data_IF_340168684794
#
_entry.id   IF_340168684794
#
_cell.length_a   1.000
_cell.length_b   1.000
_cell.length_c   1.000
_cell.angle_alpha   90.00
_cell.angle_beta   90.00
_cell.angle_gamma   90.00
#
_symmetry.space_group_name_H-M   'P 1'
#
loop_
_entity.id
_entity.type
_entity.pdbx_description
1 polymer ?
#
# COMPACT_ATOMS: atom_id res chain seq x y z
N UNK A 1 38.40 5.87 66.50
CA UNK A 1 38.61 6.36 64.92
C UNK A 1 37.90 4.79 63.94
N UNK A 2 37.69 3.91 64.33
CA UNK A 2 37.52 2.31 63.76
C UNK A 2 35.43 3.37 63.18
N UNK A 3 34.99 3.77 63.93
CA UNK A 3 33.68 4.09 64.08
C UNK A 3 33.68 5.06 63.06
N UNK A 4 34.90 6.13 62.98
CA UNK A 4 34.55 7.25 61.95
C UNK A 4 34.71 6.98 61.03
N UNK A 5 35.90 5.99 60.18
CA UNK A 5 36.13 5.06 58.76
C UNK A 5 34.95 5.02 58.55
N UNK A 6 34.23 4.23 59.33
CA UNK A 6 32.89 3.38 58.73
C UNK A 6 31.64 4.00 58.73
N UNK A 7 31.60 5.59 59.26
CA UNK A 7 30.78 6.60 59.04
C UNK A 7 30.99 7.24 57.61
N UNK A 8 32.18 7.74 57.42
CA UNK A 8 33.19 7.74 56.16
C UNK A 8 32.79 6.84 54.70
N UNK A 9 32.85 5.71 55.02
CA UNK A 9 32.66 4.79 54.02
C UNK A 9 31.44 4.30 53.76
N UNK A 10 30.19 4.37 54.86
CA UNK A 10 28.82 4.99 54.83
C UNK A 10 28.26 5.91 54.01
N UNK A 11 29.10 7.09 54.21
CA UNK A 11 28.48 8.25 53.97
C UNK A 11 29.09 8.32 52.10
N UNK A 12 30.20 8.02 51.96
CA UNK A 12 30.85 8.03 50.55
C UNK A 12 29.56 6.51 49.49
N UNK A 13 29.31 5.72 50.20
CA UNK A 13 28.51 4.48 49.85
C UNK A 13 27.04 5.01 49.54
N UNK A 14 26.52 6.00 50.22
CA UNK A 14 25.43 6.76 50.21
C UNK A 14 25.42 7.56 49.09
N UNK A 15 26.29 8.75 49.48
CA UNK A 15 26.89 9.66 47.91
C UNK A 15 26.76 9.36 47.04
N UNK A 16 27.44 7.45 46.94
CA UNK A 16 27.56 7.03 45.11
C UNK A 16 26.34 6.61 44.71
N UNK A 17 25.45 6.01 46.24
CA UNK A 17 24.16 5.41 45.67
C UNK A 17 23.38 6.48 45.45
N UNK A 18 23.42 7.56 45.64
CA UNK A 18 21.96 9.08 45.65
C UNK A 18 22.36 9.73 44.64
N UNK A 19 24.38 9.83 43.95
CA UNK A 19 24.64 10.17 42.68
C UNK A 19 24.19 9.30 41.44
N UNK A 20 24.27 8.08 41.81
CA UNK A 20 23.68 6.92 40.96
C UNK A 20 21.87 6.85 40.95
N UNK A 21 21.41 6.75 41.72
CA UNK A 21 20.06 7.40 41.79
C UNK A 21 19.91 8.69 41.16
N UNK A 22 20.25 9.70 41.25
CA UNK A 22 19.88 10.43 40.50
C UNK A 22 20.20 10.74 38.97
N UNK A 23 21.01 9.72 38.75
CA UNK A 23 21.43 10.01 36.95
C UNK A 23 20.12 8.67 36.59
N UNK A 24 19.95 7.88 37.36
CA UNK A 24 18.80 6.81 36.98
C UNK A 24 17.45 7.57 36.94
N UNK A 25 17.20 8.51 37.77
CA UNK A 25 15.96 9.20 37.27
C UNK A 25 16.15 10.06 36.26
N UNK A 26 17.36 10.87 36.23
CA UNK A 26 17.44 11.79 35.14
C UNK A 26 17.42 11.08 33.83
N UNK A 27 18.20 10.29 33.83
CA UNK A 27 17.85 8.99 32.61
C UNK A 27 16.17 8.16 32.45
N UNK A 28 16.01 8.39 33.24
CA UNK A 28 14.61 8.00 33.39
C UNK A 28 13.67 9.03 32.53
N UNK A 29 13.70 10.49 33.36
CA UNK A 29 12.77 11.67 32.13
C UNK A 29 13.44 12.52 31.62
N UNK A 30 14.45 12.08 30.78
CA UNK A 30 15.21 11.58 29.39
C UNK A 30 14.32 10.96 28.37
N UNK A 31 14.16 9.70 28.86
CA UNK A 31 13.50 8.57 28.32
C UNK A 31 11.89 8.69 28.32
N UNK A 32 11.60 9.48 29.15
CA UNK A 32 9.95 10.00 28.98
C UNK A 32 10.00 10.82 28.19
N UNK A 33 10.50 12.33 28.56
CA UNK A 33 10.66 13.10 27.68
C UNK A 33 11.00 12.93 26.19
N UNK A 34 12.02 11.80 25.70
CA UNK A 34 12.11 11.55 24.53
C UNK A 34 10.78 10.74 24.08
N UNK A 35 10.47 10.20 24.76
CA UNK A 35 8.67 9.40 24.48
C UNK A 35 7.95 10.37 23.83
N UNK A 36 7.49 11.02 24.95
CA UNK A 36 6.83 12.28 24.63
C UNK A 36 6.79 13.15 23.37
N UNK A 37 8.12 13.75 23.28
CA UNK A 37 9.04 14.43 22.12
C UNK A 37 8.06 13.49 20.65
N UNK A 38 8.66 12.27 20.80
CA UNK A 38 8.28 11.26 19.58
C UNK A 38 6.93 11.55 19.42
N UNK A 39 6.34 10.94 20.14
CA UNK A 39 4.53 11.31 20.16
C UNK A 39 4.12 12.26 19.60
N UNK A 40 4.48 13.40 20.28
CA UNK A 40 4.04 15.07 19.48
C UNK A 40 4.77 15.52 18.34
N UNK A 41 5.70 14.72 18.02
CA UNK A 41 6.75 14.79 16.54
C UNK A 41 5.47 13.85 15.72
N UNK A 42 5.44 12.75 15.89
CA UNK A 42 3.76 11.77 15.52
C UNK A 42 3.02 12.53 15.11
N UNK A 43 2.28 13.69 16.29
CA UNK A 43 0.97 14.13 16.15
C UNK A 43 1.01 15.37 15.14
N UNK A 44 2.17 16.20 15.21
CA UNK A 44 2.83 17.18 14.29
C UNK A 44 2.80 16.58 12.77
N UNK A 45 3.21 15.35 12.37
CA UNK A 45 3.52 15.20 11.28
C UNK A 45 2.12 14.85 10.66
N UNK A 46 1.43 13.92 11.53
CA UNK A 46 -0.46 13.56 11.75
C UNK A 46 -1.14 15.07 11.29
N UNK A 47 -1.62 15.68 12.14
CA UNK A 47 -1.82 17.49 11.95
C UNK A 47 -1.04 18.13 10.78
N UNK A 48 0.17 18.12 10.19
CA UNK A 48 0.25 18.61 9.12
C UNK A 48 -0.28 17.83 7.79
N UNK A 49 -0.08 16.60 7.68
CA UNK A 49 -1.16 16.05 6.84
C UNK A 49 -1.93 16.53 6.48
N UNK A 50 -2.79 16.18 7.51
CA UNK A 50 -4.74 16.62 7.65
C UNK A 50 -4.79 18.00 7.14
N UNK A 51 -3.51 19.07 7.72
CA UNK A 51 -3.98 20.44 7.19
C UNK A 51 -2.91 20.36 5.77
N UNK A 52 -2.72 19.74 5.07
CA UNK A 52 -2.14 19.80 3.95
C UNK A 52 -2.62 21.27 2.67
N UNK A 53 -3.96 20.87 3.02
CA UNK A 53 -5.30 21.84 2.33
C UNK A 53 -5.06 23.06 2.29
N UNK A 54 -4.81 23.81 3.54
CA UNK A 54 -5.16 24.87 4.46
C UNK A 54 -3.61 25.56 4.75
N UNK A 55 -2.84 26.05 4.27
CA UNK A 55 -0.86 26.83 3.91
C UNK A 55 -1.08 27.46 5.15
N UNK A 56 -2.57 27.87 5.31
CA UNK A 56 -2.13 29.09 6.54
C UNK A 56 -2.05 28.63 7.93
N UNK A 57 -2.89 27.45 8.29
CA UNK A 57 -3.42 26.68 9.37
C UNK A 57 -1.97 25.28 9.52
N UNK A 58 -1.14 25.06 8.14
CA UNK A 58 -0.13 24.82 8.72
C UNK A 58 1.10 24.87 8.92
N UNK A 59 1.03 26.53 8.48
CA UNK A 59 2.61 27.39 8.76
C UNK A 59 2.15 27.71 10.24
N UNK A 60 1.13 28.05 10.74
CA UNK A 60 0.85 28.29 12.45
C UNK A 60 1.53 27.11 13.00
N UNK A 61 1.36 25.33 12.69
CA UNK A 61 2.29 24.38 13.18
C UNK A 61 3.61 24.67 13.41
N UNK A 62 4.48 25.84 12.24
CA UNK A 62 6.03 25.59 12.43
C UNK A 62 5.93 27.11 12.98
N UNK A 63 5.24 27.97 13.57
CA UNK A 63 5.37 29.53 14.23
C UNK A 63 6.33 29.04 15.74
N UNK A 64 7.28 29.74 15.75
CA UNK A 64 8.01 29.52 17.22
C UNK A 64 6.54 29.96 18.31
N UNK A 65 7.05 29.34 19.62
CA UNK A 65 6.05 29.29 20.93
C UNK A 65 6.15 31.62 20.84
N UNK A 66 4.70 32.05 20.49
CA UNK A 66 5.42 33.47 21.35
C UNK A 66 5.60 33.42 23.01
N UNK A 67 6.22 33.96 23.48
CA UNK A 67 6.34 34.08 25.07
C UNK A 67 5.15 34.66 25.75
N UNK A 68 4.30 33.43 26.43
CA UNK A 68 3.74 33.46 27.65
C UNK A 68 3.96 34.17 28.70
N UNK A 69 3.95 35.54 28.56
CA UNK A 69 4.07 36.08 29.75
C UNK A 69 3.17 35.40 31.12
N UNK A 70 4.02 34.43 31.56
CA UNK A 70 3.66 33.73 32.65
C UNK A 70 4.22 32.24 32.89
N UNK A 71 5.43 32.78 32.83
CA UNK A 71 6.91 31.66 33.44
C UNK A 71 6.35 31.69 34.95
N UNK A 72 5.69 30.24 35.94
CA UNK A 72 5.42 30.76 37.48
C UNK A 72 6.59 30.21 37.74
N UNK A 73 8.09 31.13 38.03
CA UNK A 73 9.11 30.92 38.70
C UNK A 73 8.92 29.65 40.00
N UNK A 74 9.04 28.34 39.65
CA UNK A 74 8.80 27.79 41.16
C UNK A 74 7.82 26.19 40.07
N UNK A 75 7.46 26.28 39.07
CA UNK A 75 7.15 24.44 38.88
C UNK A 75 7.45 23.41 38.80
N UNK A 76 7.13 22.53 39.64
CA UNK A 76 7.60 21.30 40.05
C UNK A 76 7.39 20.35 38.32
N UNK A 77 8.84 19.40 38.15
CA UNK A 77 9.04 18.52 37.00
C UNK A 77 7.97 17.99 36.84
N UNK A 78 7.42 17.09 37.55
CA UNK A 78 6.07 16.58 36.70
C UNK A 78 4.78 17.05 36.93
N UNK A 79 4.78 18.38 37.32
CA UNK A 79 3.55 19.48 36.68
C UNK A 79 3.55 19.91 35.03
N UNK A 80 4.79 19.95 34.73
CA UNK A 80 5.32 20.63 33.32
C UNK A 80 4.91 19.38 32.53
N UNK A 81 4.95 17.61 33.04
CA UNK A 81 5.23 16.46 32.78
C UNK A 81 3.53 16.16 31.94
N UNK A 82 3.12 16.50 33.24
CA UNK A 82 1.11 16.55 32.74
C UNK A 82 0.49 17.26 31.83
N UNK A 83 1.31 18.60 32.07
CA UNK A 83 0.71 19.73 31.24
C UNK A 83 0.85 19.12 30.24
N UNK A 84 2.27 18.96 29.65
CA UNK A 84 2.63 18.40 28.21
C UNK A 84 1.72 17.67 27.86
N UNK A 85 1.40 16.47 28.76
CA UNK A 85 0.48 15.17 28.28
C UNK A 85 -0.58 15.74 28.02
N UNK A 86 -1.37 16.64 28.81
CA UNK A 86 -2.82 17.01 28.54
C UNK A 86 -2.95 17.45 27.27
N UNK A 87 -2.38 18.98 27.21
CA UNK A 87 -2.05 19.15 25.64
C UNK A 87 -2.02 18.71 24.95
N UNK A 88 -0.80 17.32 24.95
CA UNK A 88 -0.97 16.34 23.33
C UNK A 88 -2.29 15.53 23.64
N UNK A 89 -2.74 15.26 24.54
CA UNK A 89 -4.14 14.69 24.45
C UNK A 89 -5.11 15.67 24.06
N UNK A 90 -5.55 16.77 24.67
CA UNK A 90 -6.17 18.09 23.63
C UNK A 90 -6.21 18.14 22.15
N UNK A 91 -4.83 17.81 22.02
CA UNK A 91 -4.48 17.95 20.19
C UNK A 91 -4.71 16.48 19.91
N UNK A 92 -4.52 15.51 20.08
CA UNK A 92 -5.07 14.29 19.97
C UNK A 92 -6.54 13.92 19.71
N UNK A 93 -7.53 14.93 20.38
CA UNK A 93 -8.49 14.70 19.89
C UNK A 93 -9.02 15.72 19.60
N UNK A 94 -8.62 16.79 19.36
CA UNK A 94 -8.80 18.04 17.71
C UNK A 94 -8.58 17.76 16.37
N UNK A 95 -7.26 16.55 16.78
CA UNK A 95 -6.74 15.78 15.08
C UNK A 95 -8.10 15.08 15.43
N UNK A 96 -8.62 14.22 15.73
CA UNK A 96 -9.28 13.39 15.61
C UNK A 96 -10.97 13.50 15.05
N UNK A 97 -11.56 14.68 16.01
CA UNK A 97 -12.31 15.36 15.73
C UNK A 97 -12.52 15.97 13.92
N UNK A 98 -11.50 16.33 13.55
CA UNK A 98 -11.03 17.73 12.65
C UNK A 98 -10.47 16.19 11.34
N UNK A 99 -10.54 14.89 11.65
CA UNK A 99 -10.73 13.88 10.55
C UNK A 99 -12.03 13.60 10.27
N UNK A 100 -12.81 13.62 10.90
CA UNK A 100 -14.25 13.35 10.88
C UNK A 100 -15.02 14.25 9.98
N UNK A 101 -14.77 15.59 10.15
CA UNK A 101 -15.07 16.42 8.89
C UNK A 101 -14.55 15.66 7.47
N UNK A 102 -15.95 15.60 7.08
CA UNK A 102 -15.49 15.25 5.40
C UNK A 102 -15.25 15.91 4.54
N UNK A 103 -15.66 17.03 4.60
CA UNK A 103 -15.30 18.30 3.58
C UNK A 103 -13.81 18.48 3.71
N UNK A 104 -12.83 18.45 4.58
CA UNK A 104 -11.23 18.82 4.89
C UNK A 104 -10.23 17.41 4.30
N UNK A 105 -11.00 16.36 4.88
CA UNK A 105 -10.59 15.08 4.24
C UNK A 105 -10.23 14.97 2.18
N UNK A 106 -11.55 15.60 1.77
CA UNK A 106 -10.72 15.56 0.39
C UNK A 106 -9.98 16.68 -0.10
N UNK A 107 -10.09 17.56 0.55
CA UNK A 107 -8.46 18.69 0.07
C UNK A 107 -7.93 18.43 0.66
N UNK A 108 -7.66 17.39 1.66
CA UNK A 108 -6.28 16.94 2.39
C UNK A 108 -5.30 16.00 1.46
N UNK A 109 -6.06 14.91 0.70
CA UNK A 109 -5.23 13.92 -0.76
C UNK A 109 -4.96 14.92 -1.90
N UNK A 110 -6.01 15.80 -2.28
CA UNK A 110 -5.66 16.60 -3.51
C UNK A 110 -5.42 17.88 -3.20
N UNK A 111 -4.14 18.69 -3.68
CA UNK A 111 -4.12 19.71 -3.75
C UNK A 111 -5.39 20.50 -4.76
N UNK A 112 -6.11 21.62 -4.27
CA UNK A 112 -7.23 22.45 -4.57
C UNK A 112 -6.29 22.36 -6.12
N UNK A 113 -5.39 22.90 -6.68
CA UNK A 113 -4.98 23.37 -8.06
C UNK A 113 -4.77 21.91 -8.79
N UNK A 114 -4.65 20.80 -8.30
CA UNK A 114 -4.73 19.39 -8.80
C UNK A 114 -6.05 19.18 -9.23
N UNK A 115 -7.13 19.40 -8.50
CA UNK A 115 -8.19 18.97 -8.82
C UNK A 115 -8.56 19.97 -9.38
N UNK A 116 -8.79 21.64 -9.73
CA UNK A 116 -8.62 22.42 -10.58
C UNK A 116 -8.28 22.13 -12.01
N UNK A 117 -7.06 21.32 -11.82
CA UNK A 117 -6.35 21.32 -13.35
C UNK A 117 -7.18 19.78 -14.10
N UNK A 118 -7.57 18.39 -12.92
CA UNK A 118 -8.32 17.33 -13.09
C UNK A 118 -9.39 17.89 -13.97
N UNK A 119 -10.23 18.53 -12.94
CA UNK A 119 -11.54 19.23 -13.80
C UNK A 119 -11.24 19.80 -15.30
N UNK A 120 -10.22 20.50 -15.29
CA UNK A 120 -9.86 21.18 -16.96
C UNK A 120 -9.68 20.02 -17.58
N UNK A 121 -8.76 19.18 -17.20
CA UNK A 121 -8.72 17.86 -18.19
C UNK A 121 -9.69 17.11 -18.57
N UNK A 122 -10.33 16.95 -17.41
CA UNK A 122 -12.05 16.06 -17.68
C UNK A 122 -12.76 16.99 -18.55
N UNK A 123 -13.07 18.55 -18.42
CA UNK A 123 -13.40 19.21 -19.36
C UNK A 123 -12.97 19.12 -20.70
N UNK A 124 -12.03 18.90 -20.93
CA UNK A 124 -11.47 19.27 -22.58
C UNK A 124 -11.38 17.62 -22.49
N UNK A 125 -11.54 16.86 -21.81
CA UNK A 125 -11.63 15.70 -22.78
C UNK A 125 -13.06 14.88 -23.02
N UNK A 126 -14.01 15.83 -21.94
CA UNK A 126 -15.61 15.56 -22.62
C UNK A 126 -15.64 16.61 -23.44
N UNK A 127 -15.13 17.98 -23.90
CA UNK A 127 -15.44 18.71 -24.99
C UNK A 127 -14.67 18.08 -26.46
N UNK A 128 -13.90 17.88 -26.09
CA UNK A 128 -13.04 16.84 -27.48
C UNK A 128 -13.30 15.53 -27.50
N UNK A 129 -13.09 14.98 -26.35
CA UNK A 129 -13.62 13.48 -27.00
C UNK A 129 -14.90 12.59 -27.43
N UNK A 130 -15.95 13.37 -26.87
CA UNK A 130 -17.39 13.27 -26.71
C UNK A 130 -17.74 13.52 -28.30
N UNK A 131 -17.63 14.06 -29.28
CA UNK A 131 -17.42 14.44 -30.41
C UNK A 131 -17.03 13.02 -31.26
N UNK A 132 -15.99 12.32 -30.81
CA UNK A 132 -15.50 11.45 -31.72
C UNK A 132 -16.06 10.13 -31.21
N UNK A 133 -16.93 9.87 -30.56
CA UNK A 133 -18.30 8.80 -30.16
C UNK A 133 -19.61 9.29 -30.50
N UNK A 134 -19.49 10.51 -31.15
CA UNK A 134 -20.75 10.31 -32.20
C UNK A 134 -21.66 11.68 -31.51
N UNK A 135 -21.21 12.16 -30.31
CA UNK A 135 -22.33 13.16 -29.96
C UNK A 135 -22.19 14.47 -30.65
N UNK A 136 -23.14 14.95 -30.77
CA UNK A 136 -23.25 16.82 -31.31
C UNK A 136 -22.10 17.23 -30.61
N UNK A 137 -21.43 18.34 -31.96
CA UNK A 137 -20.41 19.05 -30.97
C UNK A 137 -20.63 20.13 -30.50
N UNK A 138 -21.88 20.76 -30.11
CA UNK A 138 -21.91 21.83 -29.65
C UNK A 138 -22.34 21.63 -28.67
N UNK A 139 -23.33 19.90 -28.05
CA UNK A 139 -23.68 19.94 -26.52
C UNK A 139 -22.69 19.34 -25.89
N UNK A 140 -21.52 18.65 -26.42
CA UNK A 140 -20.44 18.31 -25.81
C UNK A 140 -19.28 19.54 -25.21
N UNK A 141 -19.24 20.71 -25.77
CA UNK A 141 -18.46 21.89 -25.22
C UNK A 141 -19.26 22.47 -24.41
N UNK A 142 -20.82 22.41 -24.67
CA UNK A 142 -21.48 22.66 -23.38
C UNK A 142 -21.49 21.69 -22.18
N UNK A 143 -21.43 20.59 -22.07
CA UNK A 143 -21.18 19.29 -21.06
C UNK A 143 -19.74 19.88 -20.36
N UNK A 144 -18.86 20.14 -21.48
CA UNK A 144 -17.86 20.38 -20.95
C UNK A 144 -17.33 21.50 -20.45
N UNK A 145 -17.93 22.95 -20.37
CA UNK A 145 -17.96 23.97 -19.77
C UNK A 145 -18.34 23.90 -18.53
N UNK A 146 -19.86 23.35 -18.35
CA UNK A 146 -20.69 22.90 -17.54
C UNK A 146 -19.84 22.43 -16.35
N UNK A 147 -19.05 21.32 -16.63
CA UNK A 147 -18.25 20.42 -15.68
C UNK A 147 -17.27 21.32 -15.41
N UNK A 148 -16.23 21.75 -16.08
CA UNK A 148 -15.12 22.23 -15.80
C UNK A 148 -15.82 24.10 -15.05
N UNK A 149 -16.45 24.98 -15.01
CA UNK A 149 -16.85 26.01 -14.61
C UNK A 149 -17.97 26.04 -13.44
N UNK A 150 -18.89 24.97 -13.55
CA UNK A 150 -19.78 24.38 -12.25
C UNK A 150 -18.57 23.96 -11.49
N UNK A 151 -17.84 22.92 -11.88
CA UNK A 151 -16.85 22.03 -10.82
C UNK A 151 -16.33 22.78 -10.33
N UNK A 152 -15.50 23.66 -10.74
CA UNK A 152 -14.37 24.17 -9.88
C UNK A 152 -14.89 25.44 -9.16
N UNK A 153 -16.88 25.91 -9.54
CA UNK A 153 -17.18 26.61 -8.58
C UNK A 153 -17.87 26.35 -7.27
N UNK A 154 -18.30 24.51 -7.57
CA UNK A 154 -18.61 23.77 -6.20
C UNK A 154 -17.58 23.52 -5.46
N UNK A 155 -16.27 23.27 -6.03
CA UNK A 155 -15.04 22.72 -5.13
C UNK A 155 -14.52 24.70 -4.53
N UNK A 156 -14.42 25.74 -4.95
CA UNK A 156 -13.86 26.93 -4.38
C UNK A 156 -15.17 26.75 -3.02
N UNK A 157 -16.43 27.20 -3.15
CA UNK A 157 -17.28 26.59 -2.23
C UNK A 157 -17.07 25.64 -1.10
N UNK A 158 -17.21 24.52 -1.49
CA UNK A 158 -16.90 23.33 -0.90
C UNK A 158 -15.19 23.89 0.19
N UNK A 159 -14.54 24.09 -0.43
CA UNK A 159 -12.83 24.98 -0.01
C UNK A 159 -13.11 25.73 1.27
N UNK A 160 -14.21 26.98 0.52
CA UNK A 160 -14.87 27.91 1.70
C UNK A 160 -15.31 27.41 2.96
N UNK A 161 -16.18 26.49 3.41
CA UNK A 161 -16.99 25.45 3.49
C UNK A 161 -15.85 25.13 4.94
N UNK A 162 -15.06 24.54 3.97
CA UNK A 162 -14.23 23.74 4.99
C UNK A 162 -13.53 24.07 5.72
N UNK A 163 -12.83 25.29 4.80
CA UNK A 163 -11.93 26.13 5.89
C UNK A 163 -12.63 27.08 7.40
N UNK A 164 -14.16 27.52 7.08
CA UNK A 164 -14.74 27.58 8.34
C UNK A 164 -15.32 26.50 9.24
N UNK A 165 -15.43 25.50 8.65
CA UNK A 165 -15.83 24.57 9.60
C UNK A 165 -14.67 23.69 10.33
N UNK A 166 -13.46 24.06 9.88
CA UNK A 166 -12.39 23.57 10.25
C UNK A 166 -11.21 24.20 10.74
N UNK A 167 -11.84 25.89 11.30
CA UNK A 167 -11.06 26.63 11.71
C UNK A 167 -10.88 26.67 12.99
N UNK A 168 -11.73 26.81 13.96
CA UNK A 168 -11.39 26.46 15.40
C UNK A 168 -11.00 25.61 15.86
N UNK A 169 -10.92 23.97 15.05
CA UNK A 169 -10.48 23.05 15.69
C UNK A 169 -8.98 22.71 15.33
N UNK A 170 -8.81 23.88 13.92
CA UNK A 170 -7.22 23.78 13.36
C UNK A 170 -6.81 25.07 14.95
N UNK A 171 -7.07 25.93 15.40
CA UNK A 171 -6.53 26.63 16.19
C UNK A 171 -6.72 26.41 17.06
N UNK A 172 -7.39 25.27 17.63
CA UNK A 172 -6.96 24.52 19.27
C UNK A 172 -6.11 23.29 18.92
N UNK A 173 -6.11 22.52 17.78
CA UNK A 173 -4.86 21.77 17.43
C UNK A 173 -3.43 22.43 17.40
N UNK A 174 -3.32 23.61 16.83
CA UNK A 174 -2.15 24.10 16.59
C UNK A 174 -1.65 24.94 17.85
N UNK A 175 -2.86 25.48 19.31
CA UNK A 175 -2.40 26.11 20.36
C UNK A 175 -1.71 24.96 21.01
N UNK A 176 -2.74 23.86 20.71
CA UNK A 176 -2.32 22.86 21.86
C UNK A 176 -1.12 21.72 21.84
N UNK A 177 -0.47 21.86 20.27
CA UNK A 177 0.82 21.53 19.94
C UNK A 177 1.70 22.61 20.25
N UNK A 178 1.77 23.75 20.47
CA UNK A 178 2.53 24.74 21.02
C UNK A 178 2.54 24.65 22.17
N UNK A 179 1.96 24.72 22.96
CA UNK A 179 1.67 24.62 24.60
C UNK A 179 2.56 23.37 24.69
N UNK A 180 2.25 22.34 24.32
CA UNK A 180 2.97 20.89 24.18
C UNK A 180 4.25 21.12 24.44
N UNK A 181 4.84 21.90 23.22
CA UNK A 181 5.98 21.69 22.72
C UNK A 181 6.89 22.70 24.02
N UNK A 182 6.41 24.01 24.45
CA UNK A 182 6.97 25.08 25.01
C UNK A 182 6.49 24.29 26.84
N UNK A 183 6.00 23.42 27.23
CA UNK A 183 6.25 23.08 27.95
C UNK A 183 7.48 21.39 27.89
N UNK A 184 7.07 21.02 27.15
CA UNK A 184 8.36 19.97 26.65
C UNK A 184 9.86 20.67 27.20
N UNK A 185 9.87 21.57 25.95
CA UNK A 185 11.10 22.69 26.17
C UNK A 185 11.40 23.44 27.57
N UNK A 186 10.44 23.75 28.46
CA UNK A 186 10.31 24.43 29.92
C UNK A 186 11.23 23.07 30.90
N UNK A 187 10.51 21.85 30.73
CA UNK A 187 10.80 20.62 31.56
C UNK A 187 12.10 20.29 30.97
N UNK A 188 12.69 20.16 30.09
CA UNK A 188 14.27 19.88 29.90
C UNK A 188 15.29 20.87 30.46
N UNK A 189 14.86 21.96 30.38
CA UNK A 189 15.54 23.16 31.36
C UNK A 189 15.83 22.79 32.41
N UNK A 190 14.30 22.94 33.16
CA UNK A 190 14.24 22.64 34.49
C UNK A 190 14.71 21.22 34.90
N UNK A 191 14.70 20.20 34.36
CA UNK A 191 15.35 19.17 34.40
C UNK A 191 16.99 18.96 34.76
N UNK A 192 17.43 19.91 33.87
CA UNK A 192 18.52 19.87 33.87
C UNK A 192 19.53 20.87 34.62
N UNK A 193 19.08 22.07 34.76
CA UNK A 193 19.25 23.02 36.00
C UNK A 193 18.82 22.39 37.69
N UNK A 194 17.56 21.01 37.40
CA UNK A 194 17.43 20.28 39.16
C UNK A 194 18.73 19.41 39.14
N UNK A 195 18.98 18.70 38.01
CA UNK A 195 20.29 17.85 38.16
C UNK A 195 21.89 18.16 38.60
N UNK A 196 22.10 19.56 37.69
CA UNK A 196 23.02 20.28 38.28
C UNK A 196 23.11 21.06 39.80
N UNK A 197 21.57 21.69 40.09
CA UNK A 197 22.02 21.79 41.31
C UNK A 197 21.88 21.19 42.89
N UNK A 198 21.24 19.69 41.92
CA UNK A 198 21.33 18.65 43.05
C UNK A 198 22.82 17.97 43.58
N UNK A 199 23.66 17.83 42.19
CA UNK A 199 25.13 17.67 42.14
C UNK A 199 25.72 18.29 42.93
N UNK A 200 25.77 19.53 42.57
CA UNK A 200 26.56 20.81 43.33
C UNK A 200 25.90 20.27 44.63
N UNK A 201 25.12 20.39 44.85
CA UNK A 201 24.28 20.04 47.20
C UNK A 201 25.17 19.11 47.18
N UNK A 202 25.04 17.75 46.58
CA UNK A 202 25.93 16.49 47.20
C UNK A 202 27.62 16.75 47.32
N UNK A 203 27.95 17.61 45.91
CA UNK A 203 29.45 17.65 46.27
C UNK A 203 29.59 18.19 47.28
N UNK A 204 28.99 19.78 47.42
CA UNK A 204 28.80 20.63 48.74
C UNK A 204 28.76 19.72 49.99
N UNK A 205 27.99 18.96 50.36
CA UNK A 205 28.05 17.94 51.60
C UNK A 205 29.17 16.91 51.51
N UNK A 206 29.50 17.04 50.59
CA UNK A 206 31.09 15.91 50.50
C UNK A 206 32.33 16.62 51.38
N UNK A 207 32.66 18.11 50.39
CA UNK A 207 33.64 18.53 50.75
C UNK A 207 33.38 19.53 52.53
N UNK A 208 31.87 19.90 52.96
CA UNK A 208 32.05 20.10 54.16
C UNK A 208 32.68 19.08 55.51
N UNK A 209 31.83 17.50 54.96
CA UNK A 209 31.98 16.32 55.38
C UNK A 209 33.57 16.35 55.99
N UNK A 210 34.13 16.47 54.60
CA UNK A 210 35.90 15.67 54.19
C UNK A 210 36.45 16.69 55.07
N UNK A 211 36.06 18.05 55.25
CA UNK A 211 36.40 18.88 56.11
C UNK A 211 36.73 18.55 57.58
N UNK A 212 35.04 18.63 58.13
CA UNK A 212 35.09 18.06 59.24
C UNK A 212 36.07 16.93 59.80
N UNK A 213 36.11 16.07 58.82
CA UNK A 213 36.51 14.93 58.83
C UNK A 213 38.07 15.18 59.23
N UNK A 214 39.11 15.90 58.40
CA UNK A 214 40.21 16.00 58.14
C UNK A 214 40.84 16.82 59.52
N UNK A 215 39.45 17.60 60.00
CA UNK A 215 39.88 18.77 61.55
C UNK A 215 39.43 17.73 62.27
N UNK A 216 39.05 16.54 62.43
CA UNK A 216 38.75 15.73 63.41
C UNK A 216 39.75 14.51 63.55
N UNK A 217 40.72 14.60 62.33
CA UNK A 217 41.73 13.45 62.08
C UNK A 217 43.38 14.36 62.96
N UNK A 218 43.35 15.56 62.48
CA UNK A 218 44.42 15.99 63.39
C UNK A 218 44.51 16.50 64.27
N UNK A 219 43.23 16.13 65.25
CA UNK A 219 42.93 16.16 66.58
C UNK A 219 43.26 14.71 67.06
N UNK A 220 43.30 13.73 66.67
CA UNK A 220 43.50 12.51 67.61
C UNK A 220 45.06 11.78 67.02
N UNK A 221 45.80 11.80 68.27
CA UNK A 221 46.76 11.03 67.99
C UNK A 221 47.35 9.16 67.53
N UNK A 222 48.22 9.62 66.83
CA UNK A 222 48.49 8.38 66.06
C UNK A 222 48.81 7.10 66.61
N UNK A 223 48.34 6.28 66.11
CA UNK A 223 48.55 4.81 66.12
C UNK A 223 49.69 3.88 65.40
N UNK A 224 50.43 3.30 66.49
CA UNK A 224 51.29 2.63 65.74
C UNK A 224 51.69 1.90 65.02
N UNK A 225 52.73 2.20 63.88
CA UNK A 225 53.35 1.66 62.71
C UNK A 225 53.27 0.09 62.42
N UNK A 226 53.09 -0.33 63.34
CA UNK A 226 53.46 -1.97 63.55
C UNK A 226 51.41 -2.07 63.13
N UNK A 227 50.44 -1.49 64.32
CA UNK A 227 49.09 -2.07 64.02
C UNK A 227 48.59 -1.65 62.65
N UNK A 228 49.41 -0.63 61.85
CA UNK A 228 49.13 -0.04 60.37
C UNK A 228 49.41 -1.56 59.42
N UNK A 229 50.16 -2.09 59.92
CA UNK A 229 51.00 -2.61 58.88
C UNK A 229 50.00 -4.18 59.08
N UNK A 230 49.75 -4.40 60.24
CA UNK A 230 48.47 -5.73 60.25
C UNK A 230 47.19 -5.52 60.25
N UNK A 231 46.96 -4.15 60.15
CA UNK A 231 45.05 -3.88 59.28
C UNK A 231 45.71 -3.81 58.04
N UNK A 232 45.95 -3.29 57.36
CA UNK A 232 46.55 -3.93 55.75
C UNK A 232 46.51 -4.87 55.37
N UNK A 233 47.17 -5.93 56.18
CA UNK A 233 47.07 -6.95 55.80
C UNK A 233 45.85 -7.71 56.22
N UNK A 234 45.34 -7.58 56.79
CA UNK A 234 43.63 -8.37 57.09
C UNK A 234 42.63 -7.60 56.09
N UNK A 235 42.80 -6.22 55.29
CA UNK A 235 41.92 -5.50 54.23
C UNK A 235 42.88 -5.95 53.16
N UNK A 236 43.72 -6.63 52.58
CA UNK A 236 44.22 -6.72 51.47
C UNK A 236 43.64 -8.65 51.33
N UNK A 237 43.53 -9.00 52.60
CA UNK A 237 42.63 -10.83 52.24
C UNK A 237 41.52 -10.62 52.36
N UNK A 238 40.42 -9.48 52.63
CA UNK A 238 39.60 -9.33 52.24
C UNK A 238 38.79 -8.75 51.36
N UNK A 239 40.08 -7.84 51.01
CA UNK A 239 39.31 -7.30 49.44
C UNK A 239 39.66 -8.38 48.52
N UNK A 240 40.98 -9.31 48.94
CA UNK A 240 40.98 -10.12 48.19
C UNK A 240 39.76 -11.28 47.55
N UNK A 241 39.02 -11.77 48.95
CA UNK A 241 38.15 -12.79 48.95
C UNK A 241 36.70 -11.95 48.29
N UNK A 242 36.29 -10.63 48.41
CA UNK A 242 35.67 -10.30 47.79
C UNK A 242 35.41 -9.60 46.38
N UNK A 243 36.99 -9.47 45.84
CA UNK A 243 36.59 -9.44 44.43
C UNK A 243 36.65 -11.20 43.82
N UNK A 244 37.29 -12.11 44.29
CA UNK A 244 36.65 -13.59 44.30
C UNK A 244 35.37 -13.78 44.30
N UNK A 245 35.13 -13.17 45.30
CA UNK A 245 33.27 -13.79 44.98
C UNK A 245 32.06 -12.91 43.95
N UNK A 246 32.64 -11.52 44.36
CA UNK A 246 32.49 -11.11 43.39
C UNK A 246 32.10 -11.41 41.17
N UNK A 247 33.70 -11.69 41.27
CA UNK A 247 33.71 -12.43 39.95
C UNK A 247 33.24 -13.40 39.65
N UNK A 248 33.09 -14.14 40.25
CA UNK A 248 31.98 -15.73 40.40
C UNK A 248 30.60 -15.63 40.50
N UNK A 249 30.43 -14.52 41.06
CA UNK A 249 28.52 -14.05 41.15
C UNK A 249 27.82 -13.53 39.39
N UNK A 250 29.29 -12.59 38.82
CA UNK A 250 29.47 -11.78 37.67
C UNK A 250 29.17 -12.74 36.91
N UNK A 251 30.24 -13.41 36.50
CA UNK A 251 30.55 -15.11 35.46
C UNK A 251 29.17 -15.95 35.58
N UNK A 252 28.43 -16.38 36.85
CA UNK A 252 27.16 -16.75 37.24
C UNK A 252 26.28 -16.29 36.52
N UNK A 253 25.84 -15.32 36.75
CA UNK A 253 24.82 -13.94 36.07
C UNK A 253 25.02 -14.08 34.86
N UNK A 254 26.28 -13.68 34.29
CA UNK A 254 26.63 -13.90 32.67
C UNK A 254 26.02 -14.74 32.12
N UNK A 255 26.27 -15.88 32.28
CA UNK A 255 26.16 -17.29 31.78
C UNK A 255 24.69 -17.42 31.74
N UNK A 256 24.19 -17.00 32.89
CA UNK A 256 22.44 -17.10 33.25
C UNK A 256 21.78 -16.08 32.17
N UNK A 257 22.41 -15.24 31.72
CA UNK A 257 21.54 -14.30 31.12
C UNK A 257 22.06 -14.56 29.58
N UNK A 258 23.03 -14.90 28.89
CA UNK A 258 23.47 -15.44 27.99
C UNK A 258 22.48 -16.96 27.45
N UNK A 259 22.34 -17.88 28.72
CA UNK A 259 21.46 -18.77 28.44
C UNK A 259 20.24 -18.62 28.03
N UNK A 260 19.35 -17.69 29.03
CA UNK A 260 18.08 -16.94 28.68
C UNK A 260 18.17 -16.12 27.18
N UNK A 261 19.26 -15.57 27.18
CA UNK A 261 19.26 -15.09 25.61
C UNK A 261 19.31 -15.90 24.36
N UNK A 262 19.98 -17.19 24.63
CA UNK A 262 20.05 -17.98 23.53
C UNK A 262 18.68 -18.48 23.44
N UNK A 263 18.54 -18.95 24.46
CA UNK A 263 16.66 -19.83 24.39
C UNK A 263 15.77 -18.80 23.72
N UNK A 264 15.82 -17.76 24.04
CA UNK A 264 14.98 -16.96 23.69
C UNK A 264 14.64 -16.40 22.36
N UNK A 265 15.97 -16.32 21.64
CA UNK A 265 16.10 -16.25 20.03
C UNK A 265 15.80 -17.64 19.47
N UNK A 266 16.28 -18.58 19.95
CA UNK A 266 15.68 -20.06 19.33
C UNK A 266 14.79 -20.06 19.26
N UNK A 267 13.77 -19.79 20.34
CA UNK A 267 12.55 -19.58 20.74
C UNK A 267 11.67 -19.09 19.01
N UNK A 268 12.41 -17.80 19.14
CA UNK A 268 11.59 -16.37 18.08
C UNK A 268 12.09 -16.93 16.57
N UNK A 269 13.22 -17.69 16.69
CA UNK A 269 13.27 -18.10 15.12
C UNK A 269 12.92 -19.56 15.02
N UNK A 270 12.05 -20.31 15.83
CA UNK A 270 11.13 -21.27 15.59
C UNK A 270 9.94 -20.96 15.06
N UNK A 271 9.69 -19.77 16.00
CA UNK A 271 8.23 -19.02 15.65
C UNK A 271 7.77 -18.36 13.80
N UNK A 272 9.76 -18.02 13.81
CA UNK A 272 9.62 -17.30 12.45
C UNK A 272 9.59 -17.89 11.89
N UNK A 273 9.76 -19.24 11.61
CA UNK A 273 10.63 -19.74 10.66
C UNK A 273 9.07 -20.60 10.14
N UNK A 274 8.30 -21.02 11.39
CA UNK A 274 6.99 -21.54 11.92
C UNK A 274 6.19 -20.88 10.60
N UNK A 275 5.83 -19.41 11.19
CA UNK A 275 5.07 -18.33 10.33
C UNK A 275 5.56 -18.42 8.61
N UNK A 276 6.56 -18.46 8.57
CA UNK A 276 6.95 -18.11 7.29
C UNK A 276 6.43 -19.74 6.25
N UNK A 277 6.54 -20.75 7.20
CA UNK A 277 6.37 -22.14 6.41
C UNK A 277 4.91 -22.22 6.41
N UNK A 278 3.98 -21.79 7.40
CA UNK A 278 2.08 -21.46 6.84
C UNK A 278 1.64 -20.59 6.19
N UNK A 279 2.94 -19.46 6.07
CA UNK A 279 2.64 -18.61 4.74
C UNK A 279 2.87 -18.85 3.41
N UNK A 280 4.39 -19.42 2.93
CA UNK A 280 4.26 -20.40 1.84
C UNK A 280 3.10 -21.38 1.57
N UNK A 281 2.86 -22.11 2.49
CA UNK A 281 2.08 -23.24 2.74
C UNK A 281 0.96 -22.79 2.15
N UNK A 282 0.31 -21.68 2.56
CA UNK A 282 -1.35 -20.86 2.13
C UNK A 282 -0.86 -20.18 0.70
N UNK A 283 0.13 -19.82 0.28
CA UNK A 283 0.49 -18.94 -0.73
C UNK A 283 0.26 -20.22 -2.06
N UNK A 284 1.05 -21.04 -1.43
CA UNK A 284 1.14 -22.34 -2.46
C UNK A 284 -0.06 -22.88 -2.89
N UNK A 285 -1.14 -23.42 -1.61
CA UNK A 285 -2.39 -23.75 -1.92
C UNK A 285 -3.59 -22.64 -2.32
N UNK A 286 -3.38 -21.69 -2.13
CA UNK A 286 -4.24 -20.62 -3.46
C UNK A 286 -3.61 -20.92 -4.63
N UNK A 287 -2.15 -20.65 -4.75
CA UNK A 287 -2.06 -20.57 -6.01
C UNK A 287 -2.41 -22.04 -6.93
N UNK A 288 -2.31 -23.07 -6.35
CA UNK A 288 -2.50 -24.46 -6.84
C UNK A 288 -4.19 -24.54 -7.47
N UNK A 289 -5.26 -23.55 -6.02
CA UNK A 289 -6.33 -24.05 -6.27
C UNK A 289 -7.22 -22.72 -7.51
N UNK A 290 -6.38 -21.61 -7.32
CA UNK A 290 -6.62 -21.10 -8.79
C UNK A 290 -6.36 -21.55 -10.23
N UNK A 291 -4.57 -21.78 -9.60
CA UNK A 291 -4.20 -22.62 -11.19
C UNK A 291 -5.10 -23.83 -11.45
N UNK A 292 -5.46 -24.51 -10.75
CA UNK A 292 -6.38 -25.67 -11.09
C UNK A 292 -7.90 -25.19 -11.22
N UNK A 293 -8.76 -24.15 -10.90
CA UNK A 293 -9.90 -23.76 -11.34
C UNK A 293 -9.77 -23.00 -12.64
N UNK A 294 -8.59 -22.45 -12.95
CA UNK A 294 -8.31 -21.94 -14.25
C UNK A 294 -8.76 -23.22 -15.48
N UNK A 295 -7.79 -23.64 -14.82
CA UNK A 295 -7.22 -24.77 -16.15
C UNK A 295 -8.82 -25.69 -16.12
N UNK A 296 -9.73 -25.50 -14.78
CA UNK A 296 -11.03 -26.64 -15.07
C UNK A 296 -11.62 -25.94 -15.86
N UNK A 297 -11.81 -24.21 -15.80
CA UNK A 297 -12.46 -23.29 -16.83
C UNK A 297 -12.49 -23.08 -18.23
N UNK A 298 -10.75 -23.48 -18.61
CA UNK A 298 -10.45 -23.60 -19.92
C UNK A 298 -10.90 -25.04 -20.54
N UNK A 299 -10.70 -26.09 -19.65
CA UNK A 299 -11.23 -27.05 -20.55
C UNK A 299 -12.80 -27.19 -21.05
N UNK A 300 -13.95 -26.60 -20.04
CA UNK A 300 -14.76 -26.73 -20.30
C UNK A 300 -15.47 -25.81 -21.58
N UNK A 301 -14.44 -24.62 -21.13
CA UNK A 301 -14.48 -23.25 -22.39
C UNK A 301 -14.45 -24.07 -23.86
N UNK A 302 -13.39 -24.79 -23.87
CA UNK A 302 -12.92 -25.44 -25.15
C UNK A 302 -13.41 -26.87 -25.23
N UNK A 303 -14.10 -27.50 -24.33
CA UNK A 303 -14.76 -28.31 -24.77
C UNK A 303 -16.06 -27.93 -25.27
N UNK A 304 -16.59 -26.60 -24.44
CA UNK A 304 -18.29 -26.27 -25.57
C UNK A 304 -17.83 -25.64 -26.89
N UNK A 305 -16.48 -25.05 -26.91
CA UNK A 305 -15.98 -24.35 -28.44
C UNK A 305 -15.69 -25.30 -29.51
N UNK A 306 -15.19 -26.48 -28.73
CA UNK A 306 -15.06 -27.76 -30.08
C UNK A 306 -16.63 -28.13 -30.25
N UNK A 307 -17.46 -28.38 -29.36
CA UNK A 307 -18.57 -28.96 -29.54
C UNK A 307 -19.68 -27.98 -30.92
N UNK A 308 -19.58 -27.05 -30.48
CA UNK A 308 -20.28 -26.15 -31.03
C UNK A 308 -19.88 -25.62 -32.36
N UNK A 309 -18.21 -25.79 -32.65
CA UNK A 309 -17.63 -24.83 -33.52
C UNK A 309 -17.58 -26.57 -35.29
N UNK A 310 -17.06 -27.42 -34.23
CA UNK A 310 -16.46 -28.84 -35.13
C UNK A 310 -17.61 -29.23 -35.88
N UNK A 311 -19.02 -29.47 -35.15
CA UNK A 311 -19.80 -30.21 -36.71
C UNK A 311 -20.06 -29.34 -37.69
N UNK A 312 -20.24 -27.63 -37.08
CA UNK A 312 -19.93 -26.63 -38.59
C UNK A 312 -19.27 -26.59 -39.43
N UNK A 313 -17.80 -26.88 -39.21
CA UNK A 313 -17.26 -26.97 -40.14
C UNK A 313 -16.99 -28.34 -40.85
N UNK A 314 -17.72 -29.50 -39.90
CA UNK A 314 -17.96 -30.87 -40.79
C UNK A 314 -18.85 -30.77 -41.93
N UNK A 315 -20.41 -30.42 -41.05
CA UNK A 315 -21.34 -29.98 -42.30
C UNK A 315 -20.55 -29.44 -43.06
N UNK A 316 -20.02 -28.49 -43.50
CA UNK A 316 -19.86 -26.92 -44.41
C UNK A 316 -18.60 -28.27 -45.20
N UNK A 317 -17.90 -29.10 -45.27
CA UNK A 317 -17.07 -30.05 -45.61
C UNK A 317 -17.69 -31.25 -46.67
N UNK A 318 -18.73 -31.72 -45.15
CA UNK A 318 -19.70 -32.26 -46.13
C UNK A 318 -20.66 -32.02 -47.20
N UNK A 319 -21.31 -30.57 -46.90
CA UNK A 319 -21.83 -30.13 -48.16
C UNK A 319 -21.18 -30.20 -49.57
N UNK A 320 -19.63 -29.40 -49.19
CA UNK A 320 -19.06 -29.36 -50.32
C UNK A 320 -18.80 -30.44 -50.89
N UNK A 321 -18.28 -31.54 -50.15
CA UNK A 321 -17.87 -33.28 -50.81
C UNK A 321 -18.62 -33.54 -51.77
N UNK A 322 -20.33 -33.44 -51.11
CA UNK A 322 -21.78 -34.17 -51.58
C UNK A 322 -21.94 -33.19 -53.10
N UNK A 323 -21.55 -31.73 -52.94
CA UNK A 323 -21.73 -30.82 -53.95
C UNK A 323 -20.72 -30.93 -55.25
N UNK A 324 -19.50 -30.66 -55.04
CA UNK A 324 -18.43 -31.81 -55.59
C UNK A 324 -18.84 -33.21 -56.50
N UNK A 325 -19.40 -34.15 -55.66
CA UNK A 325 -19.65 -35.15 -56.06
C UNK A 325 -20.65 -35.30 -57.57
N UNK A 326 -21.79 -34.66 -56.96
CA UNK A 326 -23.15 -33.98 -57.62
C UNK A 326 -22.71 -33.45 -59.02
N UNK A 327 -22.04 -32.47 -58.98
CA UNK A 327 -21.71 -31.45 -60.06
C UNK A 327 -20.00 -31.37 -60.35
N UNK A 328 -19.16 -32.45 -60.70
CA UNK A 328 -17.89 -32.69 -61.11
C UNK A 328 -17.47 -31.11 -61.57
N UNK A 329 -16.22 -30.74 -61.86
CA UNK A 329 -15.91 -29.79 -62.82
C UNK A 329 -16.38 -30.23 -64.21
N UNK A 330 -16.28 -29.15 -65.18
CA UNK A 330 -16.52 -29.61 -66.70
C UNK A 330 -15.28 -29.48 -67.56
N UNK A 331 -14.16 -30.79 -67.24
CA UNK A 331 -13.10 -30.40 -68.03
C UNK A 331 -13.29 -31.62 -69.04
N UNK A 332 -12.64 -31.38 -70.51
CA UNK A 332 -12.24 -32.18 -71.52
C UNK A 332 -12.50 -33.55 -71.83
N UNK A 333 -11.51 -33.73 -70.07
CA UNK A 333 -11.67 -34.81 -70.12
C UNK A 333 -13.09 -35.59 -69.26
N UNK A 334 -13.98 -34.96 -68.66
CA UNK A 334 -15.18 -35.15 -67.96
C UNK A 334 -16.79 -35.02 -68.89
N UNK A 335 -16.22 -34.47 -70.09
CA UNK A 335 -16.95 -33.88 -71.05
C UNK A 335 -16.64 -35.53 -72.18
N UNK A 336 -15.59 -35.73 -72.17
CA UNK A 336 -15.08 -37.25 -73.15
C UNK A 336 -16.10 -38.56 -72.40
N UNK A 337 -15.94 -38.72 -71.45
CA UNK A 337 -16.60 -39.55 -70.46
C UNK A 337 -18.01 -39.29 -69.87
N UNK A 338 -18.28 -38.26 -70.20
CA UNK A 338 -19.95 -38.36 -69.50
C UNK A 338 -20.71 -39.34 -70.24
N UNK A 339 -21.88 -39.33 -69.02
CA UNK A 339 -23.11 -40.10 -69.87
C UNK A 339 -24.10 -39.78 -68.94
N UNK A 340 -25.60 -39.33 -69.52
CA UNK A 340 -26.76 -39.26 -69.17
C UNK A 340 -26.60 -39.98 -67.81
N UNK A 341 -26.95 -39.23 -66.51
CA UNK A 341 -27.19 -39.83 -65.04
C UNK A 341 -28.89 -40.70 -65.37
N UNK A 342 -28.66 -42.05 -64.78
CA UNK A 342 -30.18 -42.52 -65.18
C UNK A 342 -31.21 -41.88 -63.80
N UNK A 343 -30.57 -41.29 -62.51
CA UNK A 343 -31.16 -40.58 -61.35
C UNK A 343 -31.34 -39.31 -61.56
N UNK A 344 -32.29 -38.52 -61.58
CA UNK A 344 -31.92 -37.05 -61.48
C UNK A 344 -31.92 -36.46 -60.42
N UNK A 345 -30.73 -36.04 -59.75
CA UNK A 345 -30.24 -35.02 -58.66
C UNK A 345 -31.35 -34.16 -57.71
N UNK A 346 -32.01 -33.73 -58.30
CA UNK A 346 -33.30 -32.82 -57.67
C UNK A 346 -32.29 -31.35 -57.58
N UNK A 347 -31.20 -31.16 -57.94
CA UNK A 347 -30.56 -29.53 -57.70
C UNK A 347 -29.68 -29.56 -58.92
N UNK A 348 -29.65 -28.27 -58.61
CA UNK A 348 -28.36 -27.79 -59.82
C UNK A 348 -27.62 -26.41 -59.10
N UNK A 349 -26.49 -26.83 -59.06
CA UNK A 349 -25.40 -26.07 -59.10
C UNK A 349 -24.77 -24.37 -59.42
N UNK A 350 -25.41 -23.56 -58.70
CA UNK A 350 -25.36 -22.08 -59.82
C UNK A 350 -23.91 -21.91 -59.44
N UNK A 351 -23.55 -21.52 -58.56
CA UNK A 351 -22.15 -20.89 -57.98
C UNK A 351 -21.44 -21.40 -56.35
N UNK A 352 -21.10 -20.45 -55.88
CA UNK A 352 -20.11 -20.33 -54.59
C UNK A 352 -20.73 -18.92 -54.09
N UNK A 353 -20.75 -18.91 -52.49
CA UNK A 353 -20.43 -18.21 -52.05
C UNK A 353 -18.75 -17.81 -51.53
N UNK A 354 -18.43 -16.70 -51.11
CA UNK A 354 -16.93 -16.58 -50.73
C UNK A 354 -17.25 -16.01 -49.14
N UNK A 355 -17.27 -17.35 -48.41
CA UNK A 355 -17.04 -16.86 -46.39
C UNK A 355 -16.25 -16.61 -46.02
N UNK A 356 -15.68 -15.50 -45.58
CA UNK A 356 -14.89 -14.87 -44.37
C UNK A 356 -15.40 -14.60 -43.34
N UNK A 357 -14.23 -15.77 -42.35
CA UNK A 357 -15.42 -15.80 -40.81
C UNK A 357 -15.02 -14.98 -39.84
N UNK A 358 -13.68 -14.44 -40.44
CA UNK A 358 -12.96 -12.79 -39.75
C UNK A 358 -14.20 -11.89 -39.83
N UNK A 359 -14.82 -11.57 -41.25
CA UNK A 359 -15.95 -10.10 -41.35
C UNK A 359 -17.23 -10.97 -40.99
N UNK A 360 -17.58 -12.47 -40.65
CA UNK A 360 -19.00 -12.59 -39.82
C UNK A 360 -18.95 -12.35 -38.67
N UNK A 361 -17.54 -12.84 -38.00
CA UNK A 361 -17.46 -12.69 -36.39
C UNK A 361 -16.61 -11.18 -35.75
N UNK A 362 -18.23 -10.33 -35.20
CA UNK A 362 -17.84 -9.08 -34.30
C UNK A 362 -16.06 -9.33 -33.89
N UNK A 363 -15.62 -10.28 -32.96
CA UNK A 363 -14.62 -10.55 -32.44
C UNK A 363 -13.88 -12.03 -32.22
N UNK A 364 -13.04 -12.68 -32.64
CA UNK A 364 -12.33 -13.64 -32.80
C UNK A 364 -11.23 -14.06 -31.58
N UNK A 365 -11.52 -15.37 -30.83
CA UNK A 365 -10.67 -15.76 -29.77
C UNK A 365 -9.20 -15.68 -30.23
N UNK A 366 -8.71 -14.83 -29.41
CA UNK A 366 -7.14 -15.11 -29.75
C UNK A 366 -5.83 -15.68 -29.38
N UNK A 367 -6.58 -17.01 -28.39
CA UNK A 367 -6.40 -17.89 -27.74
C UNK A 367 -5.86 -19.49 -28.93
N UNK A 368 -4.83 -19.61 -28.92
CA UNK A 368 -4.14 -21.16 -29.59
C UNK A 368 -5.42 -22.15 -29.37
N UNK A 369 -5.93 -22.45 -27.82
CA UNK A 369 -6.71 -23.58 -27.32
C UNK A 369 -8.35 -23.09 -28.45
N UNK A 370 -8.13 -22.29 -28.76
CA UNK A 370 -9.80 -21.88 -29.30
C UNK A 370 -9.46 -21.66 -30.96
N UNK A 371 -9.03 -22.02 -31.55
CA UNK A 371 -7.99 -22.11 -32.61
C UNK A 371 -9.46 -22.55 -34.09
N UNK A 372 -10.07 -22.00 -35.09
CA UNK A 372 -10.83 -22.31 -36.13
C UNK A 372 -9.97 -24.13 -36.44
N UNK A 373 -10.79 -24.89 -36.15
CA UNK A 373 -10.88 -26.48 -37.12
C UNK A 373 -10.47 -26.09 -38.19
N UNK A 374 -10.92 -24.98 -39.38
CA UNK A 374 -10.38 -25.28 -40.37
C UNK A 374 -10.14 -23.54 -41.00
N UNK A 375 -10.28 -23.66 -42.39
CA UNK A 375 -9.88 -22.40 -42.85
C UNK A 375 -11.00 -21.19 -42.40
N UNK A 376 -9.94 -20.16 -42.15
CA UNK A 376 -10.93 -18.49 -42.16
C UNK A 376 -11.23 -18.22 -42.75
N UNK A 377 -11.29 -18.55 -44.57
CA UNK A 377 -11.74 -18.46 -46.00
C UNK A 377 -12.53 -20.02 -46.80
N UNK A 378 -13.44 -19.87 -46.94
CA UNK A 378 -14.45 -21.38 -47.96
C UNK A 378 -15.14 -20.73 -48.69
N UNK A 379 -15.28 -21.55 -49.95
CA UNK A 379 -17.00 -21.42 -50.79
C UNK A 379 -17.32 -21.99 -50.66
N UNK A 380 -18.89 -21.94 -49.91
CA UNK A 380 -20.02 -23.00 -50.45
C UNK A 380 -20.55 -22.75 -51.32
N UNK A 381 -21.27 -24.00 -51.83
CA UNK A 381 -21.79 -24.15 -53.11
C UNK A 381 -23.10 -23.83 -52.56
N UNK A 382 -23.70 -22.99 -54.03
CA UNK A 382 -25.16 -22.68 -54.11
C UNK A 382 -26.31 -23.63 -55.28
N UNK A 383 -26.57 -24.05 -54.34
CA UNK A 383 -27.59 -25.10 -55.69
C UNK A 383 -29.26 -24.71 -55.38
N UNK A 384 -29.77 -24.85 -56.66
CA UNK A 384 -31.31 -24.56 -56.64
C UNK A 384 -31.56 -25.91 -56.41
N UNK A 385 -32.58 -26.16 -55.50
CA UNK A 385 -33.22 -27.01 -54.78
C UNK A 385 -34.71 -27.52 -56.01
N UNK A 386 -34.89 -28.22 -56.86
CA UNK A 386 -36.03 -28.56 -57.52
C UNK A 386 -36.90 -29.86 -57.04
N UNK A 387 -38.13 -29.54 -57.32
CA UNK A 387 -38.98 -28.47 -57.86
C UNK A 387 -39.23 -27.65 -57.08
N UNK A 388 -38.86 -27.30 -55.68
CA UNK A 388 -39.51 -26.25 -54.39
C UNK A 388 -39.11 -25.39 -55.00
N UNK A 389 -37.85 -24.84 -55.27
CA UNK A 389 -37.24 -23.38 -55.30
C UNK A 389 -36.44 -23.46 -56.74
N UNK A 390 -36.83 -23.53 -58.02
CA UNK A 390 -36.77 -24.07 -58.95
C UNK A 390 -36.53 -22.26 -60.28
N UNK A 391 -36.80 -21.63 -59.28
CA UNK A 391 -36.93 -19.78 -60.33
C UNK A 391 -35.61 -19.27 -60.24
N UNK A 392 -34.99 -18.75 -61.29
CA UNK A 392 -33.82 -17.85 -61.07
C UNK A 392 -34.09 -16.72 -62.45
N UNK A 393 -33.87 -15.48 -61.34
CA UNK A 393 -34.18 -14.00 -62.28
C UNK A 393 -32.25 -13.83 -61.83
N UNK A 394 -32.00 -13.39 -63.53
CA UNK A 394 -30.95 -12.59 -64.01
C UNK A 394 -30.96 -11.50 -64.38
N UNK A 395 -29.97 -10.16 -63.16
CA UNK A 395 -30.36 -8.86 -63.57
C UNK A 395 -29.11 -8.17 -63.78
N UNK A 396 -28.68 -7.65 -65.60
CA UNK A 396 -27.98 -7.07 -65.66
C UNK A 396 -27.73 -5.47 -66.04
N UNK A 397 -27.25 -3.88 -65.64
CA UNK A 397 -26.88 -3.17 -65.65
C UNK A 397 -26.27 -2.44 -67.46
N UNK A 398 -26.88 -3.83 -68.39
CA UNK A 398 -26.79 -3.63 -69.70
C UNK A 398 -25.52 -4.39 -69.88
N UNK A 399 -24.36 -4.78 -69.47
CA UNK A 399 -23.52 -5.44 -69.68
C UNK A 399 -22.81 -6.28 -69.62
N UNK A 400 -23.65 -7.23 -69.12
CA UNK A 400 -23.60 -8.98 -69.01
C UNK A 400 -24.26 -9.62 -69.80
N UNK A 401 -25.11 -9.71 -70.79
CA UNK A 401 -25.97 -10.56 -71.23
C UNK A 401 -25.34 -11.72 -72.01
N UNK A 402 -23.91 -11.81 -72.38
CA UNK A 402 -23.45 -12.84 -72.81
C UNK A 402 -23.07 -13.61 -71.60
N UNK A 403 -22.48 -12.99 -70.00
CA UNK A 403 -22.59 -13.54 -69.16
C UNK A 403 -23.80 -14.55 -68.50
N UNK A 404 -24.87 -13.81 -68.32
CA UNK A 404 -26.49 -14.46 -68.33
C UNK A 404 -26.40 -15.38 -69.23
N UNK A 405 -26.67 -15.38 -70.41
CA UNK A 405 -26.70 -16.69 -71.35
C UNK A 405 -25.80 -17.99 -70.98
N UNK A 406 -24.46 -17.19 -70.68
CA UNK A 406 -23.45 -18.36 -70.74
C UNK A 406 -23.97 -18.98 -68.93
N UNK A 407 -24.39 -18.49 -67.94
CA UNK A 407 -24.79 -19.26 -66.62
C UNK A 407 -26.08 -19.55 -66.80
N UNK A 408 -26.91 -19.08 -67.49
CA UNK A 408 -28.05 -20.23 -67.39
C UNK A 408 -27.75 -21.62 -68.56
N UNK A 409 -26.86 -21.50 -69.53
CA UNK A 409 -26.67 -22.85 -70.35
C UNK A 409 -25.95 -23.61 -69.17
N UNK A 410 -25.12 -22.99 -68.49
CA UNK A 410 -24.02 -23.72 -67.75
C UNK A 410 -25.08 -24.90 -66.75
N UNK A 411 -26.32 -23.56 -66.08
CA UNK A 411 -27.28 -24.18 -65.70
C UNK A 411 -28.26 -25.59 -66.07
N UNK A 412 -28.38 -25.15 -67.43
CA UNK A 412 -29.47 -26.27 -67.75
C UNK A 412 -28.72 -27.30 -67.79
N UNK A 413 -27.28 -27.47 -68.83
CA UNK A 413 -26.19 -28.38 -69.12
C UNK A 413 -26.32 -29.57 -67.60
N UNK A 414 -25.70 -28.29 -66.40
CA UNK A 414 -26.01 -29.14 -65.08
C UNK A 414 -27.53 -30.07 -65.22
N UNK A 415 -28.77 -29.54 -65.07
CA UNK A 415 -29.95 -29.97 -64.84
C UNK A 415 -29.88 -31.17 -65.71
N UNK A 416 -29.28 -31.78 -67.24
CA UNK A 416 -29.70 -32.73 -67.79
C UNK A 416 -28.25 -33.61 -67.64
N UNK A 417 -26.82 -33.03 -67.13
CA UNK A 417 -26.26 -34.16 -66.18
C UNK A 417 -26.15 -34.54 -65.42
#
# INVERSE_FOLDING_TARGET
VYQLQMAMIQQKRDLITSRDQLHQRHEAYQAELAQERDALVKLRKAAAKALRGYPSLARALTQPAGKEEGSPSGQDLDSLMIRARDERTKAGEALREYRRLGIPKLFSSLPVSLAVMLLILIAAGLAFGLPQAGLDPSLSRIIGAAVGVGGSLIAFVLLGIGKSQGAALAETLTSSIRHAREAQETAQKVAESDLQSTLNRLEQQVEDSSAEFDEQRKSSPEATQAERAERQQRLDVQVARLFAHHDAVGASREASLIATHQSENAELEREASGFIADLDAKHEGAHAQLTHAYEVHWNQLESAWNDAIRPVYEEIAALRTHADGLFPEWTRESLDRWKAPADFANAARLGSVDVNVSSLAKARPQSPRLALPGPDRFLLPISLVMPQRGSLLLESDGGGREEMIASLNQLILRLLS
#
